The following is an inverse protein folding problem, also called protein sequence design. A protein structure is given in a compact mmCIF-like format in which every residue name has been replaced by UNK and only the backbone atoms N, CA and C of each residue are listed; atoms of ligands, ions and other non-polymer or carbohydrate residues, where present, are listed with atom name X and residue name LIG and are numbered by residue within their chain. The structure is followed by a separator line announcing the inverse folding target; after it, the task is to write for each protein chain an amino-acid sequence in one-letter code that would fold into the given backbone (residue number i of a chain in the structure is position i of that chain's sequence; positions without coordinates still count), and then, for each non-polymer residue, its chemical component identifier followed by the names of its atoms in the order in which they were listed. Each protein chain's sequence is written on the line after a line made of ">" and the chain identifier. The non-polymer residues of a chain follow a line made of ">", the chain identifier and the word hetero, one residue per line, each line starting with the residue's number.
data_IF_837313838557
#
_entry.id   IF_837313838557
#
_cell.length_a   1.000
_cell.length_b   1.000
_cell.length_c   1.000
_cell.angle_alpha   90.00
_cell.angle_beta   90.00
_cell.angle_gamma   90.00
#
_symmetry.space_group_name_H-M   'P 1'
#
loop_
_entity.id
_entity.type
_entity.pdbx_description
1 polymer ?
#
# COMPACT_ATOMS: atom_id res chain seq x y z
N UNK A 1 -12.19 -31.66 13.27
CA UNK A 1 -13.26 -30.97 12.88
C UNK A 1 -11.73 -29.99 11.78
N UNK A 2 -12.98 -29.95 10.50
CA UNK A 2 -12.35 -28.66 9.42
C UNK A 2 -12.75 -27.45 9.96
N UNK A 3 -11.51 -26.72 9.74
CA UNK A 3 -11.94 -25.29 9.86
C UNK A 3 -13.35 -24.71 9.85
N UNK A 4 -13.67 -23.77 10.67
CA UNK A 4 -14.78 -22.99 10.52
C UNK A 4 -14.07 -22.14 9.23
N UNK A 5 -15.13 -21.85 8.02
CA UNK A 5 -14.53 -21.20 7.10
C UNK A 5 -15.02 -19.65 7.41
N UNK A 6 -14.03 -18.83 8.30
CA UNK A 6 -14.56 -17.54 8.88
C UNK A 6 -15.05 -16.83 7.09
N UNK A 7 -16.20 -15.94 7.12
CA UNK A 7 -16.43 -15.25 6.52
C UNK A 7 -15.74 -13.80 6.10
N UNK A 8 -14.87 -13.84 5.02
CA UNK A 8 -14.26 -12.87 5.14
C UNK A 8 -14.56 -11.12 4.40
N UNK A 9 -14.70 -10.41 5.77
CA UNK A 9 -15.06 -8.78 4.78
C UNK A 9 -13.97 -8.14 5.22
N UNK A 10 -13.81 -7.10 4.11
CA UNK A 10 -12.29 -6.30 3.99
C UNK A 10 -12.86 -4.79 3.77
N UNK A 11 -12.30 -4.19 4.71
CA UNK A 11 -12.26 -2.65 4.56
C UNK A 11 -11.01 -2.45 4.47
N UNK A 12 -11.04 -1.64 3.45
CA UNK A 12 -10.00 -1.22 2.58
C UNK A 12 -10.03 0.30 2.62
N UNK A 13 -8.85 1.15 3.46
CA UNK A 13 -9.11 2.33 3.55
C UNK A 13 -7.72 2.98 3.27
N UNK A 14 -8.13 4.04 2.42
CA UNK A 14 -7.02 5.17 1.55
C UNK A 14 -7.41 4.39 0.32
N UNK A 15 -7.99 5.20 -0.61
CA UNK A 15 -8.02 4.77 -2.22
C UNK A 15 -7.70 5.25 -3.09
N UNK A 16 -5.99 5.97 -3.13
CA UNK A 16 -5.19 6.39 -3.55
C UNK A 16 -5.37 5.44 -5.02
N UNK A 17 -3.98 5.44 -5.94
CA UNK A 17 -3.79 4.20 -7.25
C UNK A 17 -3.78 2.99 -6.72
N UNK A 18 -3.10 2.50 -5.75
CA UNK A 18 -2.71 1.32 -4.85
C UNK A 18 -3.78 1.08 -3.87
N UNK A 19 -4.58 1.83 -3.32
CA UNK A 19 -5.96 1.20 -2.63
C UNK A 19 -6.95 0.93 -2.99
N UNK A 20 -7.50 1.56 -4.16
CA UNK A 20 -8.61 1.42 -4.99
C UNK A 20 -7.95 0.08 -5.76
N UNK A 21 -7.02 -0.47 -6.71
CA UNK A 21 -6.78 -1.60 -7.11
C UNK A 21 -6.28 -2.47 -6.17
N UNK A 22 -6.15 -2.40 -4.98
CA UNK A 22 -6.26 -3.65 -3.83
C UNK A 22 -8.18 -3.73 -3.60
N UNK A 23 -8.32 -2.84 -3.24
CA UNK A 23 -9.88 -2.65 -3.16
C UNK A 23 -10.44 -3.96 -4.44
N UNK A 24 -10.40 -3.44 -5.59
CA UNK A 24 -11.58 -3.68 -6.17
C UNK A 24 -10.48 -5.42 -6.90
N UNK A 25 -9.26 -5.62 -6.43
CA UNK A 25 -9.17 -7.31 -6.42
C UNK A 25 -9.52 -7.99 -5.36
N UNK A 26 -9.76 -7.15 -3.91
CA UNK A 26 -10.37 -7.66 -2.83
C UNK A 26 -11.77 -8.37 -3.26
N UNK A 27 -12.63 -7.31 -4.07
CA UNK A 27 -13.73 -7.08 -4.28
C UNK A 27 -14.18 -8.75 -5.33
N UNK A 28 -12.93 -9.21 -5.96
CA UNK A 28 -13.49 -10.23 -7.30
C UNK A 28 -13.51 -11.70 -6.08
N UNK A 29 -13.26 -11.51 -4.59
CA UNK A 29 -13.52 -13.06 -3.65
C UNK A 29 -14.25 -12.58 -2.90
N UNK A 30 -13.93 -11.28 -2.15
CA UNK A 30 -14.77 -10.64 -0.44
C UNK A 30 -15.70 -9.71 -0.64
N UNK A 31 -16.46 -9.32 -0.18
CA UNK A 31 -17.33 -8.47 0.26
C UNK A 31 -16.30 -7.21 0.79
N UNK A 32 -16.35 -6.40 0.48
CA UNK A 32 -15.14 -4.89 0.23
C UNK A 32 -15.93 -3.84 0.63
N UNK A 33 -15.95 -2.87 1.58
CA UNK A 33 -16.25 -1.63 1.88
C UNK A 33 -14.41 -0.91 1.26
N UNK A 34 -14.93 0.29 0.51
CA UNK A 34 -13.82 0.77 -0.03
C UNK A 34 -13.92 1.90 0.73
N UNK A 35 -13.11 2.52 1.47
CA UNK A 35 -13.22 3.29 2.41
C UNK A 35 -12.46 4.80 2.75
N UNK A 36 -12.49 6.03 2.03
CA UNK A 36 -11.81 7.08 1.97
C UNK A 36 -12.79 8.29 2.30
N UNK A 37 -12.66 9.39 2.91
CA UNK A 37 -13.32 10.89 4.03
C UNK A 37 -13.04 11.97 2.46
N UNK A 38 -11.98 11.62 1.53
CA UNK A 38 -12.36 12.52 -0.08
C UNK A 38 -12.08 12.03 -0.70
N UNK A 39 -12.48 10.91 -1.41
CA UNK A 39 -12.68 9.66 -2.79
C UNK A 39 -13.50 10.54 -3.46
N UNK A 40 -13.12 11.36 -4.17
CA UNK A 40 -13.87 12.02 -5.63
C UNK A 40 -13.92 11.22 -6.74
N UNK A 41 -13.11 9.85 -6.54
CA UNK A 41 -12.66 9.41 -8.40
C UNK A 41 -14.22 8.49 -8.60
N UNK A 42 -13.96 7.78 -9.60
CA UNK A 42 -14.86 7.26 -10.09
C UNK A 42 -15.47 5.79 -9.51
N UNK A 43 -16.65 5.98 -9.14
CA UNK A 43 -17.32 4.10 -8.49
C UNK A 43 -17.90 3.31 -9.34
N UNK A 44 -16.74 3.32 -10.03
CA UNK A 44 -17.22 2.10 -10.99
C UNK A 44 -17.28 0.74 -10.49
N UNK A 45 -18.89 0.47 -10.90
CA UNK A 45 -19.60 -0.89 -10.67
C UNK A 45 -18.30 -2.33 -10.75
N UNK A 46 -18.26 -2.54 -9.68
CA UNK A 46 -17.48 -3.85 -9.60
C UNK A 46 -18.42 -4.44 -8.44
N UNK A 47 -18.51 -5.56 -8.55
CA UNK A 47 -19.17 -6.90 -7.81
C UNK A 47 -18.86 -7.00 -6.21
N UNK A 48 -19.52 -6.82 -5.43
CA UNK A 48 -19.05 -7.37 -4.14
C UNK A 48 -18.45 -5.62 -3.65
N UNK A 49 -18.00 -4.22 -4.13
CA UNK A 49 -17.62 -3.53 -3.70
C UNK A 49 -18.72 -2.66 -3.46
N UNK A 50 -18.60 -1.96 -2.25
CA UNK A 50 -19.28 -0.47 -1.73
C UNK A 50 -18.45 0.55 -1.47
N UNK A 51 -18.37 1.61 -1.12
CA UNK A 51 -17.51 2.75 -1.45
C UNK A 51 -18.39 3.75 -0.01
N UNK A 52 -17.72 4.20 1.12
CA UNK A 52 -18.08 4.91 1.87
C UNK A 52 -17.00 5.86 2.39
N UNK A 53 -17.98 7.11 3.10
CA UNK A 53 -16.78 8.08 3.87
C UNK A 53 -17.91 7.54 5.25
N UNK A 54 -17.90 6.92 5.59
CA UNK A 54 -18.92 6.81 6.53
C UNK A 54 -18.01 5.76 7.89
N UNK A 55 -17.42 5.89 8.89
CA UNK A 55 -16.81 5.54 9.93
C UNK A 55 -17.46 4.19 10.26
N UNK A 56 -19.19 4.37 10.51
CA UNK A 56 -19.86 3.11 10.96
C UNK A 56 -19.82 1.63 9.95
N UNK A 57 -19.51 2.08 8.54
CA UNK A 57 -19.41 1.29 7.90
C UNK A 57 -18.53 -0.02 7.53
N UNK A 58 -17.72 0.48 8.69
CA UNK A 58 -16.00 -0.76 8.58
C UNK A 58 -16.95 -1.33 9.94
N UNK A 59 -17.52 -1.29 10.95
CA UNK A 59 -17.49 -2.01 11.88
C UNK A 59 -18.20 -3.93 11.37
N UNK A 60 -18.67 -3.46 10.13
CA UNK A 60 -19.01 -4.84 9.55
C UNK A 60 -17.56 -6.06 8.89
N UNK A 61 -16.25 -5.40 9.07
CA UNK A 61 -14.96 -5.77 8.40
C UNK A 61 -14.34 -6.58 9.31
N UNK A 62 -14.24 -8.20 8.79
CA UNK A 62 -13.17 -8.58 9.65
C UNK A 62 -11.43 -8.38 9.30
N UNK A 63 -11.59 -8.03 8.34
CA UNK A 63 -9.96 -7.25 8.04
C UNK A 63 -9.86 -5.92 7.23
N UNK A 64 -8.81 -5.40 8.47
CA UNK A 64 -9.29 -3.85 7.65
C UNK A 64 -7.72 -3.67 7.21
N UNK A 65 -7.65 -3.04 6.01
CA UNK A 65 -6.12 -2.60 5.04
C UNK A 65 -5.80 -1.43 5.19
N UNK A 66 -5.14 -1.05 5.75
CA UNK A 66 -4.33 0.77 5.59
C UNK A 66 -4.03 0.79 4.39
N UNK A 67 -4.50 1.17 3.05
CA UNK A 67 -3.59 1.39 2.16
C UNK A 67 -3.21 3.02 1.66
N UNK A 68 -2.77 3.52 2.54
CA UNK A 68 -2.77 4.62 2.11
C UNK A 68 -1.14 5.15 1.82
N UNK A 69 -1.08 5.78 0.49
CA UNK A 69 -0.02 6.15 -0.08
C UNK A 69 1.12 6.96 0.79
N UNK A 70 2.15 6.55 1.25
CA UNK A 70 3.45 7.28 1.38
C UNK A 70 3.81 7.92 0.09
N UNK A 71 4.03 9.45 -0.31
CA UNK A 71 3.74 9.99 -1.71
C UNK A 71 4.99 10.12 -1.88
N UNK A 72 5.46 9.63 -3.45
CA UNK A 72 6.84 9.46 -3.63
C UNK A 72 7.64 10.74 -3.91
N UNK A 73 7.18 11.87 -2.80
CA UNK A 73 8.24 12.91 -2.71
C UNK A 73 8.60 12.93 -1.11
N UNK A 74 10.24 12.76 -0.88
CA UNK A 74 10.43 12.76 0.67
C UNK A 74 11.34 13.91 0.93
N UNK A 75 10.19 14.81 0.88
CA UNK A 75 10.51 16.35 1.67
C UNK A 75 10.67 16.49 3.08
N UNK A 76 10.04 15.06 4.24
CA UNK A 76 9.72 15.36 5.46
C UNK A 76 8.53 15.33 5.75
N UNK A 77 7.78 16.29 5.27
CA UNK A 77 6.46 16.42 5.56
C UNK A 77 5.71 15.33 4.81
N UNK A 78 5.91 14.81 3.70
CA UNK A 78 5.64 13.51 3.29
C UNK A 78 4.99 12.69 4.18
N UNK A 79 6.19 12.41 5.29
CA UNK A 79 5.90 11.13 6.38
C UNK A 79 5.32 11.48 7.58
N UNK A 80 5.25 12.93 7.80
CA UNK A 80 4.53 13.22 8.77
C UNK A 80 2.66 13.64 8.55
N UNK A 81 2.90 13.77 6.96
CA UNK A 81 1.19 13.28 6.62
C UNK A 81 0.98 12.20 6.74
N UNK A 82 1.69 11.20 6.00
CA UNK A 82 1.44 10.07 5.99
C UNK A 82 1.43 9.08 6.93
N UNK A 83 2.40 9.44 8.49
CA UNK A 83 2.23 8.67 9.92
C UNK A 83 0.92 9.56 10.22
N UNK A 84 0.11 10.95 10.27
CA UNK A 84 -1.05 11.27 10.19
C UNK A 84 -2.13 10.53 10.19
N UNK A 85 -2.11 10.22 8.71
CA UNK A 85 -3.24 9.50 7.87
C UNK A 85 -3.25 7.87 8.53
N UNK A 86 -2.22 7.31 9.06
CA UNK A 86 -2.61 6.00 9.63
C UNK A 86 -2.49 6.16 10.98
N UNK A 87 -2.55 7.29 11.86
CA UNK A 87 -3.03 7.37 12.78
C UNK A 87 -4.77 7.99 13.14
N UNK A 88 -4.81 8.82 12.19
CA UNK A 88 -6.49 8.65 11.51
C UNK A 88 -7.04 6.84 11.14
N UNK A 89 -6.57 6.48 10.39
CA UNK A 89 -7.04 5.37 10.18
C UNK A 89 -6.90 4.19 11.66
N UNK A 90 -6.18 4.33 12.46
CA UNK A 90 -6.10 3.62 13.57
C UNK A 90 -7.35 4.16 14.37
N UNK A 91 -7.63 5.15 14.68
CA UNK A 91 -8.68 5.65 15.18
C UNK A 91 -9.79 5.40 14.64
N UNK A 92 -10.54 5.55 13.62
CA UNK A 92 -11.25 4.55 12.73
C UNK A 92 -11.79 3.34 13.28
N UNK A 93 -10.69 2.35 12.69
CA UNK A 93 -10.60 1.38 13.19
C UNK A 93 -10.59 0.92 14.45
N UNK A 94 -10.21 1.35 15.71
CA UNK A 94 -10.40 1.19 17.27
C UNK A 94 -12.07 1.93 17.48
N UNK A 95 -12.44 2.46 16.81
CA UNK A 95 -14.30 2.86 17.14
C UNK A 95 -14.79 1.64 16.35
N UNK A 96 -14.80 1.18 15.05
CA UNK A 96 -15.43 0.05 14.48
C UNK A 96 -14.94 -1.29 15.35
N UNK A 97 -14.30 -1.39 16.37
CA UNK A 97 -13.46 -2.83 16.85
C UNK A 97 -14.12 -2.41 18.29
N UNK A 98 -15.13 -1.53 18.51
CA UNK A 98 -15.80 -1.69 19.96
C UNK A 98 -16.93 -2.44 19.90
N UNK A 99 -16.81 -3.01 20.89
CA UNK A 99 -17.63 -4.71 21.54
C UNK A 99 -17.50 -5.42 20.30
N UNK A 100 -16.69 -5.85 19.97
CA UNK A 100 -16.59 -7.28 18.96
C UNK A 100 -15.82 -8.15 19.78
N UNK A 101 -16.46 -9.13 19.98
CA UNK A 101 -16.23 -10.44 20.58
C UNK A 101 -14.99 -11.23 19.89
N UNK A 102 -15.48 -11.20 18.38
CA UNK A 102 -13.75 -11.95 17.38
C UNK A 102 -12.40 -11.32 16.85
N UNK A 103 -11.62 -11.38 17.44
CA UNK A 103 -10.28 -11.19 16.76
C UNK A 103 -10.51 -10.55 14.89
N UNK A 104 -10.07 -8.81 14.71
CA UNK A 104 -10.03 -8.63 13.53
C UNK A 104 -8.85 -8.74 13.19
N UNK A 105 -8.59 -8.24 11.99
CA UNK A 105 -6.99 -8.87 11.10
C UNK A 105 -6.92 -7.06 10.67
N UNK A 106 -5.78 -6.66 11.39
CA UNK A 106 -5.32 -5.21 10.85
C UNK A 106 -4.14 -5.23 9.95
N UNK A 107 -3.90 -4.80 8.51
CA UNK A 107 -2.75 -5.03 7.68
C UNK A 107 -2.13 -3.61 7.31
N UNK A 108 -0.98 -3.31 7.22
CA UNK A 108 -0.54 -2.09 6.60
C UNK A 108 -0.24 -2.29 5.02
N UNK A 109 -0.60 -2.15 4.05
CA UNK A 109 -0.41 -2.22 2.87
C UNK A 109 0.69 -0.99 2.75
N UNK A 110 0.68 -0.31 2.83
CA UNK A 110 1.80 0.80 2.43
C UNK A 110 3.02 0.51 2.58
N UNK A 111 3.84 1.10 1.60
CA UNK A 111 4.95 1.04 2.10
C UNK A 111 5.55 1.35 3.13
N UNK A 112 6.29 0.69 3.95
CA UNK A 112 7.04 1.35 5.44
C UNK A 112 8.33 1.47 5.60
N UNK A 113 8.78 2.48 5.61
CA UNK A 113 10.24 3.50 5.06
C UNK A 113 11.16 2.88 6.09
N UNK A 114 10.72 2.22 7.41
CA UNK A 114 11.29 1.15 8.95
C UNK A 114 11.22 0.61 9.30
N UNK A 115 11.73 -0.34 9.37
CA UNK A 115 11.43 -1.82 10.24
C UNK A 115 11.03 -1.85 11.82
N UNK A 116 9.88 -2.51 11.96
CA UNK A 116 9.04 -2.10 13.46
C UNK A 116 8.51 -0.98 13.59
N UNK A 117 8.01 0.02 12.37
CA UNK A 117 7.20 1.41 12.33
C UNK A 117 5.86 0.44 12.65
N UNK A 118 4.91 -0.67 11.78
CA UNK A 118 3.85 -0.80 12.21
C UNK A 118 3.53 -1.58 13.49
N UNK A 119 4.52 -1.19 14.16
CA UNK A 119 4.32 -2.18 15.70
C UNK A 119 4.19 -1.05 16.97
N UNK A 120 5.16 0.19 16.25
CA UNK A 120 5.27 1.47 16.61
C UNK A 120 4.08 1.77 16.79
N UNK A 121 3.34 2.35 15.33
CA UNK A 121 1.94 2.86 15.25
C UNK A 121 0.63 1.94 15.63
N UNK A 122 0.51 0.66 15.11
CA UNK A 122 -0.54 0.21 15.27
C UNK A 122 -0.31 -1.44 16.14
N UNK A 123 0.57 -1.09 16.95
CA UNK A 123 0.97 -2.56 17.93
C UNK A 123 -0.15 -2.92 19.21
N UNK A 124 -0.97 -1.64 19.01
CA UNK A 124 -1.90 -1.23 20.20
C UNK A 124 -3.04 -2.43 20.28
N UNK A 125 -2.92 -2.55 18.50
CA UNK A 125 -4.53 -3.62 18.43
C UNK A 125 -4.07 -5.06 18.79
N UNK A 126 -2.57 -5.24 18.64
CA UNK A 126 -1.96 -6.78 18.95
C UNK A 126 -2.29 -6.78 20.58
N UNK A 127 -1.62 -6.17 21.13
CA UNK A 127 -2.17 -6.15 22.99
C UNK A 127 -3.39 -6.01 22.92
N UNK A 128 -4.82 -5.55 22.36
CA UNK A 128 -5.91 -5.88 22.45
C UNK A 128 -6.33 -7.35 21.75
N UNK A 129 -5.68 -8.37 21.57
CA UNK A 129 -6.14 -9.37 21.11
C UNK A 129 -6.47 -9.38 19.92
N UNK A 130 -6.20 -8.85 18.61
CA UNK A 130 -6.23 -8.75 17.56
C UNK A 130 -5.05 -8.78 16.69
N UNK A 131 -5.21 -9.42 15.53
CA UNK A 131 -4.18 -9.88 14.44
C UNK A 131 -3.72 -8.84 13.62
N UNK A 132 -2.24 -8.91 13.26
CA UNK A 132 -1.87 -7.57 13.38
C UNK A 132 -0.25 -7.76 11.86
N UNK A 133 -0.02 -6.75 11.01
CA UNK A 133 0.97 -7.49 10.26
C UNK A 133 0.70 -6.25 9.00
N UNK A 134 2.00 -7.11 8.11
CA UNK A 134 2.13 -6.06 6.85
C UNK A 134 1.92 -6.94 5.65
N UNK A 135 1.33 -6.14 4.67
CA UNK A 135 1.19 -6.59 3.66
C UNK A 135 1.90 -5.40 2.20
N UNK A 136 2.34 -4.83 2.32
CA UNK A 136 3.37 -3.85 1.60
C UNK A 136 3.21 -4.14 -0.16
N UNK A 137 2.63 -3.01 -0.62
CA UNK A 137 2.08 -3.21 -2.25
C UNK A 137 3.14 -1.87 -2.64
N UNK A 138 4.33 -2.41 -3.36
CA UNK A 138 4.86 -1.90 -4.12
C UNK A 138 4.52 -1.35 -5.08
N UNK A 139 4.40 0.06 -5.55
CA UNK A 139 3.85 0.51 -6.43
C UNK A 139 4.09 -0.17 -8.19
N UNK A 140 2.17 -0.16 -8.40
CA UNK A 140 1.54 -0.56 -9.60
C UNK A 140 1.35 0.70 -10.46
N UNK A 141 3.00 0.17 -11.12
CA UNK A 141 3.35 1.38 -12.55
C UNK A 141 2.08 1.61 -13.15
N UNK A 142 1.29 2.56 -13.70
CA UNK A 142 0.65 2.92 -14.76
C UNK A 142 1.21 3.09 -15.81
N UNK A 143 1.27 2.51 -16.54
CA UNK A 143 1.73 2.10 -18.29
C UNK A 143 2.72 1.36 -18.96
N UNK A 144 2.15 0.26 -19.49
CA UNK A 144 2.68 -0.65 -20.11
C UNK A 144 3.54 -1.66 -19.59
N UNK A 145 2.54 -3.06 -19.74
CA UNK A 145 3.09 -4.52 -19.80
C UNK A 145 4.12 -4.76 -18.49
N UNK A 146 3.61 -5.93 -17.99
CA UNK A 146 3.33 -7.01 -17.23
C UNK A 146 4.84 -7.82 -16.34
N UNK A 147 5.84 -6.64 -16.30
CA UNK A 147 6.83 -6.94 -15.42
C UNK A 147 6.23 -6.99 -13.96
N UNK A 148 5.34 -6.31 -13.15
CA UNK A 148 5.10 -6.03 -12.28
C UNK A 148 3.75 -7.30 -11.80
N UNK A 149 3.51 -7.84 -12.60
CA UNK A 149 2.59 -8.84 -12.76
C UNK A 149 3.34 -10.40 -12.02
N UNK A 150 4.68 -10.02 -11.83
CA UNK A 150 5.38 -11.16 -11.49
C UNK A 150 6.15 -11.05 -10.00
N UNK A 151 6.08 -10.14 -9.42
CA UNK A 151 6.55 -9.88 -7.79
C UNK A 151 5.52 -10.53 -7.09
N UNK A 152 6.11 -11.34 -6.28
CA UNK A 152 4.72 -12.20 -5.54
C UNK A 152 4.35 -11.29 -4.24
N UNK A 153 3.30 -11.69 -3.95
CA UNK A 153 2.79 -11.21 -2.66
C UNK A 153 3.74 -11.33 -1.57
N UNK A 154 4.25 -10.28 -0.76
CA UNK A 154 4.76 -10.05 0.48
C UNK A 154 3.70 -9.90 1.75
N UNK A 155 3.60 -11.11 2.72
CA UNK A 155 3.24 -10.81 3.89
C UNK A 155 4.00 -10.85 5.19
N UNK A 156 3.85 -10.30 5.75
CA UNK A 156 4.36 -10.38 7.59
C UNK A 156 3.48 -9.95 8.32
N UNK A 157 3.62 -11.08 9.25
CA UNK A 157 2.59 -10.83 10.73
C UNK A 157 3.54 -10.80 12.08
N UNK A 158 3.08 -9.83 12.88
CA UNK A 158 3.63 -9.59 14.55
C UNK A 158 3.84 -10.68 15.43
N UNK A 159 2.96 -12.07 14.79
CA UNK A 159 3.04 -13.48 15.35
C UNK A 159 2.76 -14.16 13.71
N UNK A 160 2.69 -15.94 14.30
CA UNK A 160 2.19 -16.67 13.41
C UNK A 160 0.93 -16.77 13.19
N UNK A 161 0.00 -16.25 14.15
CA UNK A 161 -1.60 -16.45 13.43
C UNK A 161 -1.81 -15.02 12.64
N UNK A 162 -1.06 -13.91 12.92
CA UNK A 162 -1.73 -12.86 11.89
C UNK A 162 -0.81 -12.58 11.23
N UNK A 163 0.50 -13.38 10.51
CA UNK A 163 1.18 -13.76 9.25
C UNK A 163 -0.09 -15.41 8.68
N UNK A 164 -0.42 -15.88 9.37
CA UNK A 164 -1.50 -16.95 8.35
C UNK A 164 -2.70 -16.35 8.08
N UNK A 165 -3.65 -15.20 8.86
CA UNK A 165 -4.61 -14.76 8.82
C UNK A 165 -4.41 -14.09 7.42
N UNK A 166 -3.18 -13.47 7.61
CA UNK A 166 -3.19 -11.91 6.48
C UNK A 166 -2.79 -13.11 4.83
N UNK A 167 -1.77 -13.84 5.27
CA UNK A 167 -1.48 -15.13 4.09
C UNK A 167 -2.70 -15.49 3.67
N UNK A 168 -3.63 -16.14 4.48
CA UNK A 168 -4.81 -16.69 4.11
C UNK A 168 -5.86 -15.63 3.25
N UNK A 169 -5.88 -14.65 3.78
CA UNK A 169 -6.62 -13.41 2.63
C UNK A 169 -5.85 -13.34 1.42
N UNK A 170 -4.92 -13.10 1.17
CA UNK A 170 -3.95 -12.65 -0.34
C UNK A 170 -3.82 -13.81 -0.51
N UNK A 171 -3.82 -15.21 -0.36
CA UNK A 171 -3.87 -16.24 -1.05
C UNK A 171 -5.01 -16.66 -1.86
N UNK A 172 -6.33 -16.66 -1.08
CA UNK A 172 -7.65 -16.73 -1.83
C UNK A 172 -8.09 -15.48 -2.28
N UNK A 173 -7.31 -14.29 -2.76
CA UNK A 173 -7.26 -13.25 -4.10
C UNK A 173 -6.25 -13.15 -5.28
N UNK A 174 -5.06 -13.77 -4.62
CA UNK A 174 -3.85 -13.79 -5.58
C UNK A 174 -3.30 -14.97 -5.97
N UNK A 175 -3.72 -16.59 -5.01
CA UNK A 175 -3.58 -17.53 -5.35
C UNK A 175 -2.03 -18.04 -4.75
N UNK A 176 -2.27 -18.77 -4.05
CA UNK A 176 -0.36 -19.41 -3.44
C UNK A 176 0.43 -19.10 -3.77
N UNK A 177 0.75 -19.59 -5.11
CA UNK A 177 2.24 -19.28 -6.19
C UNK A 177 2.38 -17.77 -6.23
N UNK A 178 1.72 -16.62 -6.07
CA UNK A 178 1.78 -15.30 -6.09
C UNK A 178 2.05 -14.29 -4.38
N UNK A 179 2.08 -15.33 -3.41
CA UNK A 179 1.63 -15.09 -2.18
C UNK A 179 3.58 -15.66 -1.42
N UNK A 180 4.12 -15.01 -1.33
CA UNK A 180 5.40 -15.45 -0.39
C UNK A 180 4.93 -16.38 0.73
N UNK A 181 6.07 -16.83 1.37
CA UNK A 181 5.45 -17.85 2.64
C UNK A 181 5.30 -16.44 4.05
N UNK A 182 4.21 -16.29 4.90
CA UNK A 182 4.28 -15.72 5.79
C UNK A 182 5.39 -15.19 6.57
N UNK A 183 5.81 -14.43 6.63
CA UNK A 183 7.51 -14.12 7.02
C UNK A 183 6.92 -13.39 8.64
N UNK A 184 8.23 -12.45 9.17
CA UNK A 184 8.17 -11.49 10.40
C UNK A 184 7.98 -10.50 10.05
N UNK A 185 6.83 -9.31 10.72
CA UNK A 185 6.25 -8.49 9.78
C UNK A 185 7.49 -7.21 10.02
N UNK A 186 8.59 -7.50 11.11
CA UNK A 186 9.94 -6.59 10.64
C UNK A 186 10.83 -6.94 9.33
N UNK A 187 10.85 -8.10 8.69
CA UNK A 187 11.20 -8.44 7.38
C UNK A 187 10.84 -8.28 6.20
N UNK A 188 9.50 -8.27 6.33
CA UNK A 188 8.60 -7.71 5.43
C UNK A 188 8.81 -6.33 4.94
N UNK A 189 8.30 -5.26 6.14
CA UNK A 189 8.73 -3.81 6.15
C UNK A 189 10.58 -3.68 5.55
N UNK A 190 11.48 -4.52 6.16
CA UNK A 190 12.37 -3.75 5.70
C UNK A 190 12.82 -4.24 4.25
N UNK A 191 11.99 -5.45 3.72
CA UNK A 191 12.33 -6.05 2.17
C UNK A 191 12.01 -4.73 1.40
N UNK A 192 10.62 -4.62 1.76
CA UNK A 192 10.15 -3.39 1.09
C UNK A 192 10.95 -1.95 1.37
N UNK A 193 10.98 -1.89 2.07
CA UNK A 193 11.74 -0.63 2.50
C UNK A 193 13.46 -0.44 1.73
N UNK A 194 13.92 -1.78 1.33
CA UNK A 194 14.77 -2.02 0.78
C UNK A 194 15.38 -1.99 -1.00
N UNK A 195 13.56 -2.02 -1.17
CA UNK A 195 13.37 -2.73 -2.77
C UNK A 195 12.90 -0.89 -3.12
N UNK A 196 12.03 -0.64 -2.30
CA UNK A 196 12.09 1.15 -2.16
C UNK A 196 13.05 1.94 -2.50
N UNK A 197 14.51 2.03 -1.48
CA UNK A 197 14.98 2.62 -0.87
C UNK A 197 16.40 2.27 -2.82
N UNK A 198 16.41 0.87 -2.89
CA UNK A 198 16.82 1.03 -4.66
C UNK A 198 16.49 1.31 -5.64
N UNK A 199 14.89 1.51 -5.69
CA UNK A 199 14.58 2.44 -6.93
C UNK A 199 14.67 3.61 -6.77
N UNK A 200 14.71 4.08 -5.94
CA UNK A 200 14.86 5.42 -5.27
C UNK A 200 15.83 6.20 -6.02
N UNK A 201 17.16 5.33 -5.30
CA UNK A 201 18.49 5.48 -5.55
C UNK A 201 18.84 5.23 -7.19
N UNK A 202 18.16 4.14 -7.74
CA UNK A 202 18.78 4.31 -9.71
C UNK A 202 17.77 5.18 -10.15
N UNK A 203 16.79 5.77 -9.60
CA UNK A 203 16.06 6.63 -10.30
C UNK A 203 17.22 8.04 -10.17
N UNK A 204 17.22 7.89 -8.78
CA UNK A 204 17.98 9.51 -8.55
C UNK A 204 19.19 9.76 -9.99
N UNK A 205 19.56 8.17 -9.70
CA UNK A 205 21.60 8.14 -10.35
C UNK A 205 21.21 8.11 -11.86
N UNK A 206 19.59 7.77 -12.73
CA UNK A 206 19.22 8.03 -14.00
C UNK A 206 19.04 9.36 -14.03
N UNK A 207 17.96 10.36 -13.26
CA UNK A 207 17.74 11.21 -13.49
C UNK A 207 19.18 12.04 -13.80
N UNK A 208 20.27 11.97 -13.05
CA UNK A 208 20.82 12.93 -12.85
C UNK A 208 22.08 12.07 -13.95
N UNK A 209 22.23 11.59 -14.85
CA UNK A 209 23.10 11.33 -15.74
C UNK A 209 22.18 11.76 -16.91
N UNK A 210 20.66 12.14 -17.30
CA UNK A 210 20.00 12.73 -18.30
C UNK A 210 20.55 13.60 -17.77
N UNK A 211 20.48 14.37 -16.66
CA UNK A 211 20.84 16.10 -16.49
C UNK A 211 22.09 16.47 -16.77
N UNK A 212 23.21 15.92 -16.19
CA UNK A 212 24.69 15.51 -16.94
C UNK A 212 24.57 15.19 -18.28
N UNK A 213 23.86 14.68 -19.24
CA UNK A 213 23.25 14.69 -20.59
C UNK A 213 22.98 15.78 -21.41
N UNK A 214 22.35 16.09 -20.66
CA UNK A 214 21.31 17.41 -21.23
C UNK A 214 22.54 18.68 -21.42
N UNK A 215 23.20 19.37 -20.14
CA UNK A 215 23.88 19.93 -20.02
C UNK A 215 25.33 19.82 -20.82
N UNK A 216 25.67 18.92 -20.84
CA UNK A 216 26.93 18.51 -22.17
C UNK A 216 26.40 18.45 -23.75
N UNK A 217 25.12 18.23 -23.80
CA UNK A 217 24.39 18.40 -25.06
C UNK A 217 24.06 19.64 -25.32
N UNK A 218 23.95 20.60 -24.76
CA UNK A 218 23.72 22.13 -24.41
C UNK A 218 25.01 22.66 -24.56
N UNK A 219 26.02 22.17 -24.65
CA UNK A 219 27.45 22.68 -24.05
C UNK A 219 28.35 21.94 -25.89
N UNK A 220 27.46 21.18 -26.02
CA UNK A 220 28.49 20.63 -27.05
C UNK A 220 27.75 21.51 -28.78
N UNK A 221 26.47 21.34 -28.63
CA UNK A 221 25.31 21.82 -29.69
C UNK A 221 24.24 23.84 -29.29
N UNK A 222 24.51 23.69 -27.99
CA UNK A 222 24.05 25.17 -27.71
C UNK A 222 24.81 26.52 -28.56
N UNK A 223 25.88 26.89 -29.44
CA UNK A 223 26.44 27.38 -29.89
C UNK A 223 26.23 27.93 -31.29
N UNK A 224 25.30 26.43 -32.25
CA UNK A 224 25.04 26.85 -33.18
C UNK A 224 23.63 27.63 -33.84
N UNK A 225 23.19 28.11 -32.66
CA UNK A 225 21.54 28.68 -33.16
C UNK A 225 22.28 30.20 -33.08
N UNK A 226 22.88 31.07 -32.54
CA UNK A 226 22.83 32.48 -32.50
C UNK A 226 22.70 32.68 -33.90
N UNK A 227 21.62 33.15 -34.14
CA UNK A 227 20.85 33.78 -35.25
C UNK A 227 21.67 34.81 -35.96
N UNK A 228 23.09 34.57 -36.94
CA UNK A 228 23.21 35.40 -38.05
C UNK A 228 22.01 36.53 -38.75
N UNK A 229 21.51 37.12 -38.28
CA UNK A 229 20.95 38.61 -39.20
C UNK A 229 21.96 38.86 -40.09
N UNK A 230 21.94 38.30 -41.36
CA UNK A 230 22.87 38.92 -42.77
C UNK A 230 21.41 39.31 -43.76
N UNK A 231 21.32 40.49 -43.18
CA UNK A 231 20.35 41.46 -44.09
C UNK A 231 21.59 41.69 -44.94
N UNK A 232 21.33 41.44 -46.75
CA UNK A 232 21.19 42.92 -47.63
C UNK A 232 20.88 42.10 -49.04
#
# INVERSE_FOLDING_TARGET
>A
MPPVKEDIKVAVMGLGLGGLALAKSMAKVHRVCAFDYCWEGPHDPVKNIWWSDNPYDLSFATHFIIADSCSRRYTGREFEAWVTDILWARSIIRAALVGRESPATIILASVVPEGGLTKKLLGEFHAAGHRLGVAPQPDLDFGEDGILRRIPKLVGGIDRESARSIGSLYESVFGRSEVEPPGKLEFAEAATAHGFLMDIELFARIYKLMGDYIDRAEEEYGEEWSDDEGSD
#
